data_IF_599383256840
#
_entry.id   IF_599383256840
#
_cell.length_a   1.000
_cell.length_b   1.000
_cell.length_c   1.000
_cell.angle_alpha   90.00
_cell.angle_beta   90.00
_cell.angle_gamma   90.00
#
_symmetry.space_group_name_H-M   'P 1'
#
loop_
_entity.id
_entity.type
_entity.pdbx_description
1 polymer ?
#
# COMPACT_ATOMS: atom_id res chain seq x y z
N UNK A 1 -27.49 -11.18 60.99
CA UNK A 1 -27.14 -10.26 60.27
C UNK A 1 -25.75 -9.62 59.71
N UNK A 2 -25.02 -10.71 59.95
CA UNK A 2 -23.76 -10.65 59.30
C UNK A 2 -23.40 -11.45 57.93
N UNK A 3 -24.94 -12.76 57.38
CA UNK A 3 -24.63 -13.12 56.30
C UNK A 3 -25.39 -12.01 55.32
N UNK A 4 -26.22 -11.05 55.47
CA UNK A 4 -26.34 -10.09 54.28
C UNK A 4 -25.07 -9.14 53.76
N UNK A 5 -24.55 -9.19 54.80
CA UNK A 5 -23.04 -8.52 53.99
C UNK A 5 -21.91 -8.90 53.20
N UNK A 6 -22.01 -10.31 53.52
CA UNK A 6 -21.04 -10.98 52.77
C UNK A 6 -21.54 -11.89 51.64
N UNK A 7 -22.86 -11.37 51.49
CA UNK A 7 -23.53 -12.11 49.79
C UNK A 7 -23.37 -10.41 49.00
N UNK A 8 -23.44 -8.95 49.71
CA UNK A 8 -23.08 -8.12 49.07
C UNK A 8 -21.49 -7.70 48.61
N UNK A 9 -20.99 -8.19 49.08
CA UNK A 9 -19.52 -8.00 49.05
C UNK A 9 -18.63 -9.29 47.81
N UNK A 10 -19.62 -10.34 47.58
CA UNK A 10 -19.23 -11.25 46.21
C UNK A 10 -19.58 -10.77 45.49
N UNK A 11 -21.15 -9.97 45.10
CA UNK A 11 -21.67 -9.64 44.15
C UNK A 11 -20.74 -8.90 43.63
N UNK A 12 -20.43 -7.33 44.20
CA UNK A 12 -19.19 -6.57 43.81
C UNK A 12 -17.81 -6.92 43.17
N UNK A 13 -17.35 -7.85 43.96
CA UNK A 13 -16.71 -8.43 43.64
C UNK A 13 -16.55 -8.89 41.92
N UNK A 14 -17.75 -9.94 41.62
CA UNK A 14 -17.98 -10.08 40.38
C UNK A 14 -18.25 -9.67 39.50
N UNK A 15 -19.11 -8.40 39.50
CA UNK A 15 -19.21 -7.28 38.82
C UNK A 15 -18.02 -6.67 38.45
N UNK A 16 -17.11 -6.31 39.29
CA UNK A 16 -15.56 -6.00 39.19
C UNK A 16 -15.11 -6.62 38.18
N UNK A 17 -14.66 -8.28 38.35
CA UNK A 17 -14.29 -8.99 37.81
C UNK A 17 -14.58 -9.11 36.16
N UNK A 18 -15.66 -9.20 36.32
CA UNK A 18 -16.65 -9.07 34.87
C UNK A 18 -16.17 -8.04 33.94
N UNK A 19 -16.53 -6.67 34.71
CA UNK A 19 -16.11 -5.52 33.93
C UNK A 19 -14.77 -5.62 33.30
N UNK A 20 -13.58 -5.49 34.74
CA UNK A 20 -12.60 -5.98 33.79
C UNK A 20 -12.06 -6.84 32.98
N UNK A 21 -12.77 -8.09 32.83
CA UNK A 21 -13.00 -9.22 31.68
C UNK A 21 -13.27 -8.25 30.19
N UNK A 22 -14.44 -7.65 30.11
CA UNK A 22 -15.07 -7.30 28.95
C UNK A 22 -14.45 -5.95 28.44
N UNK A 23 -13.42 -4.60 29.61
CA UNK A 23 -12.75 -4.05 29.20
C UNK A 23 -11.24 -4.83 28.84
N UNK A 24 -10.24 -5.50 29.19
CA UNK A 24 -9.63 -6.38 28.79
C UNK A 24 -9.53 -7.07 27.38
N UNK A 25 -11.08 -7.11 26.82
CA UNK A 25 -11.41 -7.56 25.63
C UNK A 25 -11.66 -6.89 24.74
N UNK A 26 -12.35 -5.28 25.05
CA UNK A 26 -11.87 -4.24 24.33
C UNK A 26 -11.05 -3.63 23.87
N UNK A 27 -9.81 -3.83 24.71
CA UNK A 27 -8.73 -2.73 24.02
C UNK A 27 -7.80 -3.60 22.74
N UNK A 28 -8.38 -4.66 22.40
CA UNK A 28 -7.75 -4.73 20.87
C UNK A 28 -8.27 -4.38 19.91
N UNK A 29 -9.90 -3.64 19.89
CA UNK A 29 -10.69 -3.05 19.16
C UNK A 29 -9.89 -1.73 18.18
N UNK A 30 -8.67 -1.64 17.68
CA UNK A 30 -8.48 -0.44 17.44
C UNK A 30 -9.35 0.19 16.22
N UNK A 31 -10.24 1.45 16.56
CA UNK A 31 -11.20 1.68 15.19
C UNK A 31 -10.17 2.02 13.90
N UNK A 32 -9.72 1.17 13.16
CA UNK A 32 -8.84 1.18 12.50
C UNK A 32 -9.85 0.98 10.72
N UNK A 33 -9.73 2.39 10.08
CA UNK A 33 -10.42 2.85 8.95
C UNK A 33 -9.89 1.38 7.59
N UNK A 34 -8.65 0.91 7.62
CA UNK A 34 -7.67 0.04 7.18
C UNK A 34 -7.30 -0.91 7.35
N UNK A 35 -7.25 -2.03 6.57
CA UNK A 35 -6.67 -3.16 6.46
C UNK A 35 -5.27 -3.22 6.04
N UNK A 36 -3.83 -2.54 6.29
CA UNK A 36 -2.44 -3.14 5.32
C UNK A 36 -1.69 -4.51 5.49
N UNK A 37 -1.88 -5.45 4.78
CA UNK A 37 -1.48 -6.30 4.21
C UNK A 37 0.29 -6.09 3.30
N UNK A 38 1.19 -6.70 3.78
CA UNK A 38 2.07 -6.55 3.24
C UNK A 38 2.99 -7.79 3.07
N UNK A 39 4.10 -7.51 1.83
CA UNK A 39 4.22 -8.99 1.32
C UNK A 39 5.70 -8.24 1.41
N UNK A 40 7.19 -9.04 1.73
CA UNK A 40 8.30 -9.35 1.96
C UNK A 40 9.29 -10.21 1.12
N UNK A 41 10.31 -10.17 0.55
CA UNK A 41 11.02 -11.27 -0.07
C UNK A 41 11.81 -11.73 1.44
N UNK A 42 11.90 -13.12 1.12
CA UNK A 42 12.27 -14.15 1.74
C UNK A 42 11.40 -14.55 3.35
N UNK A 43 11.94 -15.45 4.26
CA UNK A 43 10.79 -15.35 5.33
C UNK A 43 10.99 -14.49 6.66
N UNK A 44 11.84 -13.15 6.21
CA UNK A 44 11.46 -12.47 7.76
C UNK A 44 10.91 -10.99 7.13
N UNK A 45 9.72 -10.53 7.79
CA UNK A 45 9.22 -9.03 6.74
C UNK A 45 10.00 -7.89 7.51
N UNK A 46 11.57 -8.32 7.33
CA UNK A 46 12.77 -6.78 7.50
C UNK A 46 12.54 -6.75 6.04
N UNK A 47 13.14 -5.32 6.22
CA UNK A 47 13.23 -4.76 4.81
C UNK A 47 12.16 -3.82 3.88
N UNK A 48 12.18 -3.52 2.63
CA UNK A 48 11.49 -2.76 1.62
C UNK A 48 10.07 -3.80 1.11
N UNK A 49 9.09 -3.73 1.59
CA UNK A 49 8.29 -4.65 0.91
C UNK A 49 7.81 -4.80 -0.47
N UNK A 50 7.91 -5.59 -1.14
CA UNK A 50 7.48 -5.86 -2.16
C UNK A 50 6.03 -5.48 -3.13
N UNK A 51 5.21 -6.26 -1.99
CA UNK A 51 3.44 -5.54 -2.33
C UNK A 51 2.93 -5.39 -0.93
N UNK A 52 2.34 -3.62 -1.25
CA UNK A 52 1.37 -3.47 0.09
C UNK A 52 0.12 -3.08 -0.49
N UNK A 53 -1.00 -4.09 -0.12
CA UNK A 53 -2.55 -3.62 0.04
C UNK A 53 -3.21 -3.28 1.14
N UNK A 54 -3.98 -1.89 0.91
CA UNK A 54 -4.52 -1.07 2.07
C UNK A 54 -5.97 -1.36 1.37
N UNK A 55 -6.73 -2.15 2.46
CA UNK A 55 -8.13 -2.38 2.00
C UNK A 55 -8.81 -1.80 3.27
N UNK A 56 -10.23 -0.99 2.81
CA UNK A 56 -10.99 -0.48 4.17
C UNK A 56 -11.57 -1.84 5.02
N UNK A 57 -11.83 -1.84 6.27
CA UNK A 57 -11.96 -2.91 6.83
C UNK A 57 -12.51 -2.49 8.43
N UNK A 58 -13.73 -2.95 8.21
CA UNK A 58 -14.47 -2.51 9.78
C UNK A 58 -13.55 -2.80 11.01
N UNK A 59 -12.76 -3.95 10.88
CA UNK A 59 -11.92 -5.01 11.73
C UNK A 59 -10.91 -5.43 11.48
N UNK A 60 -9.86 -5.09 12.35
CA UNK A 60 -8.43 -5.49 11.46
C UNK A 60 -7.65 -5.80 12.92
N UNK A 61 -7.26 -6.96 12.28
CA UNK A 61 -6.56 -7.88 13.58
C UNK A 61 -5.33 -7.67 12.88
N UNK A 62 -4.28 -7.56 13.81
CA UNK A 62 -2.64 -7.07 13.78
C UNK A 62 -1.99 -8.88 13.19
N UNK A 63 -0.91 -8.54 12.83
CA UNK A 63 -0.13 -9.82 12.51
C UNK A 63 1.48 -9.47 12.23
N UNK A 64 2.05 -9.81 13.34
CA UNK A 64 3.23 -9.30 13.55
C UNK A 64 4.35 -9.95 11.53
N UNK A 65 4.28 -10.88 12.00
CA UNK A 65 5.00 -11.62 10.34
C UNK A 65 4.57 -12.81 10.50
N UNK A 66 3.95 -13.36 9.14
CA UNK A 66 3.92 -14.56 8.97
C UNK A 66 4.62 -15.44 7.59
N UNK A 67 5.41 -16.68 8.19
CA UNK A 67 5.86 -17.33 7.01
C UNK A 67 5.00 -17.82 6.08
N UNK A 68 5.04 -18.46 4.35
CA UNK A 68 4.14 -18.95 4.08
C UNK A 68 3.13 -18.59 3.37
N UNK A 69 2.76 -16.83 3.41
CA UNK A 69 1.23 -16.25 2.98
C UNK A 69 1.52 -16.45 1.56
N UNK A 70 0.52 -17.38 1.38
CA UNK A 70 -0.11 -18.00 0.27
C UNK A 70 0.43 -17.65 -0.88
N UNK A 71 1.24 -18.81 -1.46
CA UNK A 71 2.15 -18.84 -2.69
C UNK A 71 2.87 -20.58 -2.36
N UNK A 72 2.04 -21.73 -2.38
CA UNK A 72 2.53 -22.86 -2.03
C UNK A 72 4.12 -23.38 -2.73
N UNK A 73 5.01 -22.58 -2.72
CA UNK A 73 6.13 -22.58 -3.60
C UNK A 73 6.94 -21.80 -3.37
N UNK A 74 7.04 -21.14 -2.12
CA UNK A 74 8.29 -19.67 -1.75
C UNK A 74 8.04 -19.11 -0.77
N UNK A 75 9.46 -18.99 -0.47
CA UNK A 75 9.89 -17.66 0.96
C UNK A 75 9.42 -16.26 0.72
N UNK A 76 7.89 -16.46 1.11
CA UNK A 76 7.39 -14.97 1.48
C UNK A 76 7.04 -14.89 3.00
N UNK A 77 7.34 -13.75 3.55
CA UNK A 77 7.00 -13.42 4.91
C UNK A 77 5.86 -12.07 4.43
N UNK A 78 4.66 -12.23 5.09
CA UNK A 78 3.59 -10.88 5.16
C UNK A 78 3.23 -10.30 6.46
N UNK A 79 2.92 -9.60 6.58
CA UNK A 79 2.69 -8.78 7.53
C UNK A 79 1.14 -8.23 7.84
N UNK A 80 0.33 -7.65 8.80
CA UNK A 80 -1.25 -7.15 8.75
C UNK A 80 -0.86 -6.24 9.47
N UNK A 81 -1.18 -4.85 9.21
CA UNK A 81 -1.05 -3.45 10.10
C UNK A 81 -2.57 -3.33 9.70
N UNK A 82 -3.06 -2.23 10.82
CA UNK A 82 -4.02 -1.36 11.30
C UNK A 82 -4.06 0.14 11.06
N UNK A 83 -3.68 0.81 9.68
CA UNK A 83 -3.41 1.80 9.52
C UNK A 83 -4.76 2.74 9.52
N UNK A 84 -4.62 3.91 10.54
CA UNK A 84 -5.80 5.26 10.27
C UNK A 84 -6.23 5.32 9.15
N UNK A 85 -5.29 5.89 8.03
CA UNK A 85 -4.99 6.54 6.71
C UNK A 85 -4.27 5.51 5.38
N UNK A 86 -4.87 5.70 4.53
CA UNK A 86 -4.36 5.25 3.31
C UNK A 86 -3.51 6.45 2.56
N UNK A 87 -2.35 6.00 1.63
CA UNK A 87 -1.51 6.77 1.06
C UNK A 87 -2.56 7.23 -0.45
N UNK A 88 -2.83 8.38 -0.77
CA UNK A 88 -2.70 8.78 -1.96
C UNK A 88 -1.62 9.31 -3.57
N UNK A 89 -0.67 8.94 -2.98
CA UNK A 89 0.51 8.86 -3.71
C UNK A 89 1.34 8.20 -3.72
N UNK A 90 2.44 7.41 -4.73
CA UNK A 90 3.40 6.14 -5.21
C UNK A 90 4.59 7.25 -3.99
N UNK A 91 5.42 6.32 -3.67
CA UNK A 91 7.15 6.68 -3.05
C UNK A 91 7.81 6.58 -4.19
N UNK A 92 9.47 7.08 -4.74
CA UNK A 92 9.78 7.20 -5.23
C UNK A 92 10.77 5.24 -5.56
N UNK A 93 10.46 5.20 -6.33
CA UNK A 93 11.14 3.96 -6.70
C UNK A 93 9.38 2.64 -6.40
N UNK A 94 8.43 3.02 -6.35
CA UNK A 94 6.74 2.64 -6.20
C UNK A 94 6.04 2.64 -7.25
N UNK A 95 4.91 1.90 -7.78
CA UNK A 95 3.72 2.24 -8.85
C UNK A 95 2.42 2.12 -7.82
N UNK A 96 1.69 2.75 -7.67
CA UNK A 96 0.37 2.72 -6.79
C UNK A 96 -0.88 2.63 -8.05
N UNK A 97 -1.38 1.33 -7.67
CA UNK A 97 -2.81 1.08 -8.13
C UNK A 97 -4.09 1.89 -6.97
N UNK A 98 -5.12 2.62 -7.37
CA UNK A 98 -5.88 3.03 -6.89
C UNK A 98 -7.35 2.33 -7.17
N UNK A 99 -8.47 1.53 -6.62
CA UNK A 99 -9.42 1.33 -7.02
C UNK A 99 -10.25 2.02 -6.22
N UNK A 100 -11.24 2.69 -7.14
CA UNK A 100 -12.50 3.11 -6.51
C UNK A 100 -13.70 2.41 -6.79
N UNK A 101 -14.84 2.94 -6.20
CA UNK A 101 -16.16 2.13 -6.42
C UNK A 101 -16.97 2.64 -7.11
N UNK A 102 -16.41 3.92 -7.71
CA UNK A 102 -17.29 4.91 -9.06
C UNK A 102 -16.07 4.53 -10.03
N UNK A 103 -17.03 4.55 -11.32
CA UNK A 103 -16.39 4.93 -12.39
C UNK A 103 -15.33 6.11 -12.63
N UNK A 104 -15.73 6.95 -12.22
CA UNK A 104 -15.42 8.72 -12.40
C UNK A 104 -14.06 8.46 -11.24
N UNK A 105 -13.70 7.81 -10.11
CA UNK A 105 -12.62 7.87 -9.76
C UNK A 105 -12.22 9.09 -8.94
N UNK A 106 -13.60 9.13 -8.02
CA UNK A 106 -14.26 10.10 -7.66
C UNK A 106 -14.10 10.11 -5.91
N UNK A 107 -13.64 10.63 -4.87
CA UNK A 107 -13.69 10.37 -3.70
C UNK A 107 -12.72 9.90 -2.89
N UNK A 108 -12.91 8.86 -2.15
CA UNK A 108 -11.49 7.83 -1.67
C UNK A 108 -11.51 6.84 -2.26
N UNK A 109 -10.54 6.19 -2.52
CA UNK A 109 -10.63 4.88 -2.88
C UNK A 109 -11.06 4.22 -2.48
N UNK A 110 -11.17 2.81 -2.41
CA UNK A 110 -12.00 1.64 -1.42
C UNK A 110 -10.59 0.40 -0.95
N UNK A 111 -9.79 0.67 -2.03
CA UNK A 111 -8.37 -0.30 -2.14
C UNK A 111 -7.14 0.46 -2.78
N UNK A 112 -6.10 0.15 -1.82
CA UNK A 112 -4.84 1.02 -2.88
C UNK A 112 -3.64 -0.39 -2.37
N UNK A 113 -3.34 -0.54 -4.11
CA UNK A 113 -2.14 -1.92 -4.13
C UNK A 113 -0.92 -1.01 -4.53
N UNK A 114 0.52 -1.30 -3.75
CA UNK A 114 1.29 -0.60 -4.22
C UNK A 114 2.72 -1.48 -4.04
N UNK A 115 3.49 -1.23 -5.21
CA UNK A 115 4.48 -2.12 -5.71
C UNK A 115 5.53 -1.72 -5.77
N UNK A 116 6.57 -2.30 -5.40
CA UNK A 116 8.02 -2.05 -5.35
C UNK A 116 8.42 -2.39 -6.90
N UNK A 117 8.73 -1.27 -7.47
CA UNK A 117 9.19 -0.85 -8.73
C UNK A 117 10.81 -1.88 -9.18
N UNK A 118 11.28 -2.55 -10.04
CA UNK A 118 12.89 -2.92 -10.28
C UNK A 118 12.67 -4.52 -9.56
N UNK A 119 11.50 -4.94 -8.91
CA UNK A 119 11.69 -5.91 -8.11
C UNK A 119 10.93 -7.40 -8.61
N UNK A 120 11.62 -8.35 -8.44
CA UNK A 120 10.95 -9.60 -9.31
C UNK A 120 9.47 -9.95 -7.93
N UNK A 121 8.70 -9.89 -8.69
CA UNK A 121 7.37 -10.50 -7.96
C UNK A 121 7.29 -12.05 -8.44
N UNK A 122 6.81 -12.74 -7.35
CA UNK A 122 6.45 -14.35 -8.58
C UNK A 122 5.12 -14.42 -8.25
N UNK A 123 4.59 -14.79 -9.64
CA UNK A 123 3.10 -14.90 -9.68
C UNK A 123 2.80 -16.28 -9.59
N UNK A 124 1.13 -16.42 -8.77
CA UNK A 124 1.05 -17.64 -8.33
C UNK A 124 -0.47 -17.53 -8.73
N UNK A 125 -0.55 -19.24 -9.73
CA UNK A 125 -1.99 -19.54 -10.32
C UNK A 125 -1.96 -19.00 -11.50
N UNK A 126 -0.79 -18.19 -12.24
CA UNK A 126 -1.02 -17.55 -13.54
C UNK A 126 -0.26 -18.55 -14.43
N UNK A 127 0.01 -18.19 -15.83
CA UNK A 127 0.76 -18.41 -16.60
C UNK A 127 1.82 -18.09 -16.84
N UNK A 128 2.48 -17.31 -15.97
CA UNK A 128 3.91 -16.85 -15.88
C UNK A 128 4.37 -16.54 -14.82
N UNK A 129 5.64 -16.94 -14.48
CA UNK A 129 6.02 -17.74 -13.24
C UNK A 129 6.26 -16.49 -12.17
N UNK A 130 7.16 -15.09 -12.93
CA UNK A 130 7.30 -13.87 -12.30
C UNK A 130 6.82 -12.81 -12.85
N UNK A 131 6.77 -11.60 -12.60
CA UNK A 131 6.25 -10.25 -12.97
C UNK A 131 7.32 -9.27 -12.08
N UNK A 132 8.08 -8.04 -13.35
CA UNK A 132 8.63 -7.27 -12.30
C UNK A 132 7.86 -5.73 -13.12
N UNK A 133 8.22 -4.62 -12.56
CA UNK A 133 7.57 -3.57 -13.52
C UNK A 133 9.12 -2.85 -13.28
N UNK A 134 9.94 -2.44 -14.46
CA UNK A 134 10.75 -1.79 -15.17
C UNK A 134 10.61 -0.29 -14.92
N UNK A 135 10.78 0.18 -14.03
CA UNK A 135 10.70 1.48 -13.12
C UNK A 135 8.77 2.08 -13.74
N UNK A 136 8.80 2.88 -14.29
CA UNK A 136 7.69 3.53 -14.59
C UNK A 136 7.32 3.03 -16.52
N UNK A 137 8.13 2.52 -16.81
CA UNK A 137 8.25 2.24 -18.24
C UNK A 137 7.55 0.98 -19.09
N UNK A 138 7.67 -0.35 -18.00
CA UNK A 138 6.81 -1.42 -18.95
C UNK A 138 6.46 -2.18 -17.35
N UNK A 139 5.52 -3.55 -17.60
CA UNK A 139 5.64 -4.71 -17.19
C UNK A 139 6.05 -6.01 -17.77
N UNK A 140 7.16 -6.25 -17.60
CA UNK A 140 7.61 -7.49 -17.99
C UNK A 140 6.99 -8.91 -16.96
N UNK A 141 6.49 -9.81 -17.84
CA UNK A 141 6.18 -11.12 -17.48
C UNK A 141 7.21 -12.08 -17.85
N UNK A 142 7.35 -12.97 -16.53
CA UNK A 142 8.64 -14.12 -16.99
C UNK A 142 8.09 -15.31 -16.68
N UNK A 143 8.71 -16.31 -17.45
CA UNK A 143 8.14 -17.98 -17.83
C UNK A 143 8.52 -18.48 -15.96
N UNK A 144 10.09 -17.86 -15.80
CA UNK A 144 10.50 -18.69 -14.61
C UNK A 144 9.96 -18.03 -13.14
N UNK A 145 10.34 -18.15 -12.29
CA UNK A 145 9.99 -17.28 -10.77
C UNK A 145 11.13 -16.47 -10.60
N UNK A 146 11.99 -16.14 -11.13
CA UNK A 146 13.36 -15.49 -10.79
C UNK A 146 13.78 -13.94 -11.75
N UNK A 147 12.70 -13.96 -12.12
CA UNK A 147 12.39 -12.75 -13.54
C UNK A 147 13.86 -12.98 -14.33
N UNK A 148 14.25 -14.03 -15.02
CA UNK A 148 15.52 -14.31 -16.04
C UNK A 148 14.92 -14.52 -17.64
N UNK A 149 13.70 -15.11 -17.38
CA UNK A 149 13.79 -15.36 -18.75
C UNK A 149 11.96 -15.03 -19.07
N UNK A 150 12.46 -13.89 -20.14
CA UNK A 150 11.50 -12.97 -20.86
C UNK A 150 10.07 -13.24 -21.11
N UNK A 151 8.74 -13.34 -20.97
CA UNK A 151 7.71 -13.91 -21.77
C UNK A 151 7.03 -12.83 -22.82
N UNK A 152 6.50 -11.86 -22.09
CA UNK A 152 6.29 -10.38 -22.41
C UNK A 152 6.33 -9.23 -21.87
N UNK A 153 6.48 -8.10 -22.96
CA UNK A 153 6.90 -6.81 -21.62
C UNK A 153 5.42 -6.40 -22.58
N UNK A 154 4.87 -5.55 -21.60
CA UNK A 154 3.43 -4.28 -21.53
C UNK A 154 3.79 -2.86 -21.24
N UNK A 155 4.13 -1.97 -21.94
CA UNK A 155 4.33 -0.67 -21.68
C UNK A 155 3.41 -0.31 -20.83
N UNK A 156 3.77 0.48 -19.95
CA UNK A 156 3.84 1.33 -18.11
C UNK A 156 2.88 1.99 -19.14
N UNK A 157 1.68 2.57 -18.65
CA UNK A 157 1.24 3.69 -18.29
C UNK A 157 0.48 4.26 -17.15
N UNK A 158 0.98 5.65 -17.46
CA UNK A 158 0.11 6.30 -16.23
C UNK A 158 -1.58 5.92 -16.47
N UNK A 159 -2.31 5.97 -15.36
CA UNK A 159 -3.78 6.07 -16.03
C UNK A 159 -4.53 7.05 -14.95
N UNK A 160 -4.99 8.27 -15.42
CA UNK A 160 -5.29 8.58 -14.26
C UNK A 160 -6.68 8.47 -14.30
N UNK A 161 -7.81 7.43 -14.77
CA UNK A 161 -8.70 7.06 -14.31
C UNK A 161 -9.37 6.48 -15.85
N UNK A 162 -9.68 5.05 -15.67
CA UNK A 162 -10.46 4.26 -16.18
C UNK A 162 -11.72 3.06 -15.42
N UNK A 163 -12.30 3.02 -15.64
CA UNK A 163 -13.08 2.24 -14.90
C UNK A 163 -12.86 2.59 -13.58
N UNK A 164 -12.90 3.11 -13.15
CA UNK A 164 -12.97 3.50 -11.58
C UNK A 164 -11.07 2.93 -11.20
N UNK A 165 -10.06 2.69 -11.62
CA UNK A 165 -8.95 2.46 -11.72
C UNK A 165 -8.14 3.49 -11.96
N UNK A 166 -7.13 4.13 -11.15
CA UNK A 166 -6.03 4.86 -11.64
C UNK A 166 -4.63 4.35 -11.05
N UNK A 167 -3.83 4.12 -12.21
CA UNK A 167 -2.62 3.92 -12.02
C UNK A 167 -1.75 5.14 -12.05
N UNK A 168 -0.93 4.92 -10.61
CA UNK A 168 0.38 6.32 -10.75
C UNK A 168 1.52 5.67 -10.50
N UNK A 169 2.31 6.20 -11.13
CA UNK A 169 4.17 5.87 -11.09
C UNK A 169 5.22 6.63 -10.39
N UNK A 170 5.93 6.56 -9.82
CA UNK A 170 6.93 7.42 -9.50
C UNK A 170 8.36 6.67 -9.16
N UNK A 171 8.88 7.00 -10.19
CA UNK A 171 10.30 5.94 -11.04
C UNK A 171 11.66 7.41 -10.41
N UNK A 172 12.95 6.42 -10.35
CA UNK A 172 13.85 7.43 -9.93
C UNK A 172 14.15 8.50 -11.11
N UNK A 173 13.64 8.04 -12.32
CA UNK A 173 14.11 8.93 -13.40
C UNK A 173 13.58 9.81 -14.26
N UNK A 174 12.26 10.21 -13.85
CA UNK A 174 11.13 11.63 -13.95
C UNK A 174 10.93 12.48 -13.26
N UNK A 175 12.93 12.73 -12.63
CA UNK A 175 13.11 14.67 -12.34
C UNK A 175 13.66 14.98 -13.75
N UNK A 176 13.25 14.65 -14.62
CA UNK A 176 13.46 15.39 -15.90
C UNK A 176 12.61 16.19 -17.16
N UNK A 177 12.61 17.68 -16.69
CA UNK A 177 12.09 17.89 -17.49
C UNK A 177 10.25 19.00 -17.24
N UNK A 178 9.71 18.50 -16.47
CA UNK A 178 8.52 19.89 -16.08
C UNK A 178 9.12 21.06 -15.90
N UNK A 179 9.95 21.45 -15.42
CA UNK A 179 10.63 22.91 -14.65
C UNK A 179 11.48 23.54 -15.68
N UNK A 180 11.69 23.21 -16.87
CA UNK A 180 12.45 24.58 -17.78
C UNK A 180 11.79 25.01 -18.37
N UNK A 181 10.23 25.50 -18.90
CA UNK A 181 9.43 26.33 -19.31
C UNK A 181 9.35 27.78 -18.74
N UNK A 182 9.37 27.45 -17.32
CA UNK A 182 8.99 28.82 -16.67
C UNK A 182 10.44 29.60 -16.59
N UNK A 183 11.95 29.16 -16.78
CA UNK A 183 13.28 30.06 -16.80
C UNK A 183 13.10 30.52 -18.49
N UNK A 184 13.13 29.92 -19.38
CA UNK A 184 12.93 30.63 -20.63
C UNK A 184 11.70 31.54 -20.96
N UNK A 185 11.23 31.47 -20.35
CA UNK A 185 9.92 32.57 -20.19
C UNK A 185 10.71 33.74 -19.40
N UNK A 186 11.15 33.84 -18.38
CA UNK A 186 11.53 34.98 -17.75
C UNK A 186 12.73 35.17 -18.09
N UNK A 187 13.87 34.84 -18.81
CA UNK A 187 14.87 35.33 -19.47
C UNK A 187 14.61 36.29 -20.86
N UNK A 188 13.20 35.77 -21.60
CA UNK A 188 12.88 36.46 -22.68
C UNK A 188 12.27 37.81 -21.97
N UNK A 189 11.48 37.66 -21.00
CA UNK A 189 11.17 39.52 -20.74
C UNK A 189 11.93 40.16 -20.05
N UNK A 190 13.44 39.73 -19.81
CA UNK A 190 14.41 40.47 -19.39
C UNK A 190 15.17 41.12 -20.24
N UNK A 191 15.25 40.30 -22.04
CA UNK A 191 15.39 40.47 -22.69
C UNK A 191 14.68 41.90 -23.64
N UNK A 192 13.62 41.43 -23.40
CA UNK A 192 12.74 42.70 -24.42
C UNK A 192 12.57 44.03 -23.41
N UNK A 193 12.85 43.92 -22.30
CA UNK A 193 12.53 45.36 -20.68
C UNK A 193 13.98 45.67 -21.49
N UNK A 194 14.84 45.31 -21.39
CA UNK A 194 16.70 45.70 -21.65
C UNK A 194 16.19 46.34 -23.63
N UNK A 195 15.83 45.82 -24.61
CA UNK A 195 16.01 46.68 -25.91
C UNK A 195 15.09 47.64 -25.80
N UNK A 196 13.67 47.56 -24.73
CA UNK A 196 13.17 49.16 -25.14
C UNK A 196 13.51 50.05 -24.10
N UNK A 197 14.24 50.14 -23.44
CA UNK A 197 14.99 51.08 -22.33
C UNK A 197 16.42 51.61 -23.47
N UNK A 198 16.71 51.69 -24.77
CA UNK A 198 17.45 52.12 -25.85
C UNK A 198 16.88 52.76 -26.66
#
# INVERSE_FOLDING_TARGET
MLHSRFIGFFQLSMVAFLLLVVLSYSTFLVHAQYKLFQTFPGLSCSGKSMVQIYTKSSSCQITNCSTGVISNDGDFSGSITCPTNMPFSPKVGEQMILYYDNMKCSGNPSSVTIIALDTCIRAVNMTYGSIMYKGCKSMVTYLDRNCQTEQMTVPGANIDCFSGVSIQCSGSAEFMMRRNTGIVVSMMIVIVMMISYL
#
